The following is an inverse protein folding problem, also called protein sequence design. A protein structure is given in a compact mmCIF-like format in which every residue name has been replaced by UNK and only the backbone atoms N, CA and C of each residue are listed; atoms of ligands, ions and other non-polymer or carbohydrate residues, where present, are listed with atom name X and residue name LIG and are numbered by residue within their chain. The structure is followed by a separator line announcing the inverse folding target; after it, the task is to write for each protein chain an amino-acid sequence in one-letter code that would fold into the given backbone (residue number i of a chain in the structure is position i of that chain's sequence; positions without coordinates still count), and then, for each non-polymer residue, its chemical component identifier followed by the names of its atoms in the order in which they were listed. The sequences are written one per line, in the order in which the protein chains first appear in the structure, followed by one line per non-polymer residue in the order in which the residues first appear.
data_IF_636466720563
#
_entry.id   IF_636466720563
#
_cell.length_a   1.000
_cell.length_b   1.000
_cell.length_c   1.000
_cell.angle_alpha   90.00
_cell.angle_beta   90.00
_cell.angle_gamma   90.00
#
_symmetry.space_group_name_H-M   'P 1'
#
loop_
_entity.id
_entity.type
_entity.pdbx_description
1 polymer ?
#
# COMPACT_ATOMS: atom_id res chain seq x y z
N UNK A 1 -4.58 1.41 8.93
CA UNK A 1 -4.54 0.86 7.88
C UNK A 1 -3.86 -0.53 7.63
N UNK A 2 -3.58 -1.23 7.00
CA UNK A 2 -3.14 -2.39 6.38
C UNK A 2 -3.08 -2.26 4.81
N UNK A 3 -1.63 -2.75 4.44
CA UNK A 3 -1.54 -3.10 2.95
C UNK A 3 -1.46 -4.68 3.19
N UNK A 4 -2.29 -5.41 1.60
CA UNK A 4 -2.21 -6.71 1.56
C UNK A 4 -1.16 -6.74 0.50
N UNK A 5 -1.06 -7.57 -0.10
CA UNK A 5 0.35 -8.69 -0.34
C UNK A 5 -0.27 -9.92 -1.31
N UNK A 6 -0.32 -10.11 -2.74
CA UNK A 6 -0.84 -11.18 -3.32
C UNK A 6 0.56 -11.22 -3.99
N UNK A 7 0.62 -12.66 -4.38
CA UNK A 7 1.72 -12.69 -5.02
C UNK A 7 1.08 -13.85 -6.44
N UNK A 8 1.34 -13.48 -7.42
CA UNK A 8 0.77 -14.10 -8.45
C UNK A 8 1.98 -15.17 -9.71
N UNK A 9 1.28 -15.37 -10.51
CA UNK A 9 1.84 -15.98 -11.88
C UNK A 9 1.80 -14.77 -12.51
N UNK A 10 2.91 -14.47 -13.39
CA UNK A 10 2.64 -13.33 -14.61
C UNK A 10 2.73 -13.81 -16.04
N UNK A 11 1.28 -13.77 -16.16
CA UNK A 11 0.14 -13.86 -16.79
C UNK A 11 -1.42 -13.57 -17.41
N UNK A 12 -1.79 -13.94 -17.88
CA UNK A 12 -2.94 -12.79 -18.49
C UNK A 12 -3.99 -13.31 -17.97
N UNK A 13 -5.03 -12.34 -16.85
CA UNK A 13 -5.88 -12.64 -16.09
C UNK A 13 -5.67 -12.88 -14.52
N UNK A 14 -4.24 -12.96 -14.26
CA UNK A 14 -3.91 -13.04 -12.70
C UNK A 14 -4.16 -12.32 -12.29
N UNK A 15 -4.49 -10.50 -12.41
CA UNK A 15 -4.92 -9.25 -12.04
C UNK A 15 -6.48 -8.89 -11.83
N UNK A 16 -7.07 -9.33 -13.26
CA UNK A 16 -8.23 -9.49 -13.34
C UNK A 16 -9.11 -10.27 -11.89
N UNK A 17 -8.37 -11.35 -11.88
CA UNK A 17 -9.08 -12.39 -10.98
C UNK A 17 -9.20 -11.70 -9.56
N UNK A 18 -8.44 -10.87 -8.92
CA UNK A 18 -8.00 -10.64 -7.82
C UNK A 18 -9.16 -9.07 -7.95
N UNK A 19 -9.22 -8.34 -9.19
CA UNK A 19 -10.64 -7.61 -9.28
C UNK A 19 -11.87 -7.71 -8.86
N UNK A 20 -12.04 -8.77 -9.60
CA UNK A 20 -13.13 -9.87 -9.91
C UNK A 20 -13.86 -9.87 -8.71
N UNK A 21 -12.97 -10.79 -7.93
CA UNK A 21 -13.09 -11.12 -6.01
C UNK A 21 -13.41 -9.35 -5.49
N UNK A 22 -12.41 -8.73 -5.44
CA UNK A 22 -13.01 -7.37 -4.64
C UNK A 22 -14.40 -6.96 -5.19
N UNK A 23 -14.65 -6.68 -6.65
CA UNK A 23 -15.72 -6.19 -7.11
C UNK A 23 -16.93 -7.04 -6.60
N UNK A 24 -17.24 -8.25 -7.23
CA UNK A 24 -18.12 -8.97 -6.30
C UNK A 24 -18.63 -8.99 -4.80
N UNK A 25 -17.45 -8.56 -4.27
CA UNK A 25 -17.92 -7.61 -2.63
C UNK A 25 -18.29 -6.35 -2.53
N UNK A 26 -18.20 -5.57 -3.81
CA UNK A 26 -18.20 -4.11 -3.79
C UNK A 26 -16.94 -3.20 -2.89
N UNK A 27 -16.46 -4.13 -2.97
CA UNK A 27 -15.18 -3.47 -2.19
C UNK A 27 -14.35 -2.84 -3.06
N UNK A 28 -13.70 -1.31 -2.53
CA UNK A 28 -13.00 -0.32 -3.79
C UNK A 28 -11.72 -0.61 -3.38
N UNK A 29 -10.39 -0.79 -3.93
CA UNK A 29 -9.04 -0.92 -3.44
C UNK A 29 -8.09 0.61 -4.75
N UNK A 30 -7.18 0.61 -4.05
CA UNK A 30 -5.85 1.38 -4.81
C UNK A 30 -4.88 0.01 -4.56
N UNK A 31 -4.54 -0.14 -6.10
CA UNK A 31 -3.15 -1.18 -6.43
C UNK A 31 -1.89 -1.05 -7.00
N UNK A 32 -1.19 -1.08 -6.45
CA UNK A 32 -0.30 -1.69 -7.58
C UNK A 32 0.38 -3.06 -8.10
N UNK A 33 1.24 -3.25 -8.98
CA UNK A 33 0.71 -4.80 -9.47
C UNK A 33 2.42 -4.74 -10.33
N UNK A 34 3.56 -5.32 -9.53
CA UNK A 34 4.59 -5.37 -10.52
C UNK A 34 5.00 -7.42 -10.75
N UNK A 35 6.06 -6.98 -11.82
CA UNK A 35 6.17 -8.71 -12.83
C UNK A 35 7.22 -8.70 -13.06
N UNK A 36 7.67 -9.62 -12.68
CA UNK A 36 9.43 -10.51 -13.20
C UNK A 36 9.43 -11.38 -13.83
N UNK A 37 9.98 -11.70 -14.73
CA UNK A 37 10.12 -13.45 -15.47
C UNK A 37 8.99 -13.86 -15.28
N UNK A 38 8.47 -14.99 -14.08
CA UNK A 38 7.54 -15.57 -14.20
C UNK A 38 6.68 -15.40 -12.99
N UNK A 39 7.03 -14.43 -11.78
CA UNK A 39 6.26 -14.22 -10.80
C UNK A 39 5.95 -12.81 -10.66
N UNK A 40 4.76 -12.14 -10.11
CA UNK A 40 4.27 -10.91 -9.67
C UNK A 40 4.10 -10.67 -8.40
N UNK A 41 3.86 -9.25 -8.09
CA UNK A 41 3.08 -9.46 -6.83
C UNK A 41 1.86 -7.89 -6.97
N UNK A 42 0.68 -8.55 -6.04
CA UNK A 42 0.05 -7.08 -6.09
C UNK A 42 0.02 -6.67 -4.80
N UNK A 43 0.19 -5.37 -4.67
CA UNK A 43 0.14 -4.59 -3.32
C UNK A 43 -1.04 -3.70 -3.38
N UNK A 44 -1.96 -3.66 -2.48
CA UNK A 44 -3.42 -2.95 -2.60
C UNK A 44 -3.70 -2.90 -1.18
N UNK A 45 -4.60 -1.26 -1.07
CA UNK A 45 -5.23 -1.12 0.47
C UNK A 45 -6.92 -1.03 -0.51
N UNK A 46 -7.70 -1.87 0.59
CA UNK A 46 -9.14 -1.79 0.80
C UNK A 46 -9.99 -0.98 1.71
N UNK A 47 -10.55 -0.43 0.86
CA UNK A 47 -11.60 0.47 1.60
C UNK A 47 -12.15 -0.26 2.71
N UNK A 48 -12.92 -1.32 2.77
CA UNK A 48 -13.07 -2.92 4.03
C UNK A 48 -12.43 -3.71 3.56
N UNK A 49 -11.20 -3.72 4.72
CA UNK A 49 -10.20 -4.31 5.17
C UNK A 49 -11.05 -6.07 5.69
N UNK A 50 -11.70 -5.98 6.33
CA UNK A 50 -12.28 -7.40 6.89
C UNK A 50 -13.22 -8.03 5.79
N UNK A 51 -13.97 -7.17 4.94
CA UNK A 51 -14.76 -7.60 3.50
C UNK A 51 -13.77 -8.37 3.04
N UNK A 52 -12.64 -7.60 2.40
CA UNK A 52 -11.31 -7.47 1.49
C UNK A 52 -10.79 -9.06 2.23
N UNK A 53 -10.55 -9.22 3.24
CA UNK A 53 -10.04 -10.79 3.51
C UNK A 53 -10.72 -11.53 3.41
N UNK A 54 -12.61 -11.44 3.30
CA UNK A 54 -13.33 -12.65 3.28
C UNK A 54 -13.54 -13.17 1.90
N UNK A 55 -13.15 -12.15 1.00
CA UNK A 55 -13.75 -12.07 -0.24
C UNK A 55 -12.36 -12.94 -0.65
N UNK A 56 -11.08 -12.43 -0.24
CA UNK A 56 -10.05 -13.32 -0.55
C UNK A 56 -9.86 -14.32 -0.49
N UNK A 57 -10.19 -15.39 0.83
CA UNK A 57 -10.11 -16.12 1.38
C UNK A 57 -11.52 -17.31 0.64
N UNK A 58 -12.57 -16.62 0.02
CA UNK A 58 -13.67 -16.93 -0.70
C UNK A 58 -13.06 -17.67 -2.06
N UNK A 59 -12.31 -16.47 -2.74
CA UNK A 59 -11.54 -16.83 -3.90
C UNK A 59 -10.57 -17.84 -3.48
N UNK A 60 -9.95 -18.41 -3.08
CA UNK A 60 -8.85 -18.97 -2.76
C UNK A 60 -7.93 -18.33 -2.96
N UNK A 61 -7.77 -16.75 -2.95
CA UNK A 61 -6.22 -16.15 -2.97
C UNK A 61 -5.72 -16.21 -1.77
N UNK A 62 -4.45 -16.31 -1.45
CA UNK A 62 -3.53 -16.37 -0.34
C UNK A 62 -2.98 -15.21 -0.47
N UNK A 63 -2.85 -14.05 0.70
CA UNK A 63 -2.19 -12.99 0.79
C UNK A 63 -1.58 -12.67 1.90
N UNK A 64 -1.02 -11.73 2.21
CA UNK A 64 -0.63 -11.36 3.68
C UNK A 64 -0.79 -9.70 3.65
N UNK A 65 -0.84 -9.11 5.18
CA UNK A 65 -1.39 -8.27 5.31
C UNK A 65 -0.20 -7.47 6.32
N UNK A 66 -0.33 -6.12 5.80
CA UNK A 66 0.44 -5.81 7.01
C UNK A 66 0.35 -3.99 7.44
N UNK A 67 0.28 -3.73 8.94
CA UNK A 67 0.90 -2.94 9.26
C UNK A 67 0.80 -1.78 8.35
N UNK A 68 0.27 -0.76 7.98
CA UNK A 68 0.92 0.60 7.53
C UNK A 68 0.86 1.82 8.01
N UNK A 69 1.70 2.96 7.76
CA UNK A 69 1.12 4.36 8.16
C UNK A 69 0.97 5.49 6.51
N UNK A 70 0.11 5.76 6.69
CA UNK A 70 -0.48 7.16 5.93
C UNK A 70 0.93 7.96 5.68
N UNK A 71 1.79 8.81 4.91
CA UNK A 71 2.66 9.64 4.54
C UNK A 71 2.18 11.16 4.03
N UNK A 72 2.22 11.41 4.56
CA UNK A 72 1.36 13.19 3.52
C UNK A 72 3.20 13.67 3.60
N UNK A 73 2.68 14.29 1.78
CA UNK A 73 4.44 14.83 1.54
C UNK A 73 3.82 15.87 0.60
N UNK A 74 4.68 16.83 0.17
CA UNK A 74 4.00 18.10 -0.95
C UNK A 74 4.16 17.11 -2.08
N UNK A 75 3.29 17.65 -3.30
CA UNK A 75 3.51 16.73 -4.74
C UNK A 75 5.12 17.67 -5.41
N UNK A 76 6.26 17.73 -4.76
CA UNK A 76 7.15 18.52 -5.66
C UNK A 76 8.44 17.56 -5.44
N UNK A 77 9.13 17.86 -6.26
CA UNK A 77 10.27 16.94 -6.85
C UNK A 77 11.53 17.31 -5.18
N UNK A 78 11.43 16.24 -5.23
CA UNK A 78 12.97 16.29 -3.80
C UNK A 78 11.92 15.74 -2.49
N UNK A 79 10.54 15.89 -2.23
CA UNK A 79 9.86 15.68 -1.02
C UNK A 79 10.11 13.79 -0.56
N UNK A 80 9.87 13.18 -1.85
CA UNK A 80 9.87 11.68 -1.23
C UNK A 80 11.42 11.62 -0.79
N UNK A 81 12.65 12.16 -1.62
CA UNK A 81 14.21 12.33 -0.93
C UNK A 81 14.40 12.36 0.62
N UNK A 82 13.44 13.94 0.71
CA UNK A 82 13.69 14.19 2.16
C UNK A 82 12.84 13.26 3.33
N UNK A 83 11.71 12.94 2.90
CA UNK A 83 11.04 11.56 3.59
C UNK A 83 11.62 10.34 4.13
N UNK A 84 12.13 9.98 3.14
CA UNK A 84 12.63 8.55 3.00
C UNK A 84 14.15 8.84 3.77
N UNK A 85 15.31 10.02 3.23
CA UNK A 85 16.11 10.20 3.87
C UNK A 85 15.88 10.20 5.41
N UNK A 86 15.38 10.91 5.78
CA UNK A 86 14.84 10.79 7.21
C UNK A 86 14.96 9.77 7.93
N UNK A 87 14.22 8.84 6.93
CA UNK A 87 13.98 7.28 7.90
C UNK A 87 15.55 6.63 7.84
N UNK A 88 15.75 6.15 6.42
CA UNK A 88 17.09 6.14 6.39
C UNK A 88 18.14 6.45 7.76
N UNK A 89 18.47 7.68 7.60
CA UNK A 89 19.21 7.89 8.82
C UNK A 89 18.95 7.78 9.96
N UNK A 90 17.66 7.46 10.41
CA UNK A 90 16.98 6.50 11.90
C UNK A 90 17.05 5.43 11.64
N UNK A 91 17.53 4.50 10.55
CA UNK A 91 17.44 3.56 10.34
C UNK A 91 16.48 2.37 9.70
N UNK A 92 15.39 3.07 9.49
CA UNK A 92 13.87 2.22 9.07
C UNK A 92 14.20 2.06 7.61
N UNK A 93 13.15 0.78 7.69
CA UNK A 93 13.32 0.52 5.87
C UNK A 93 12.19 0.81 6.03
N UNK A 94 12.01 1.34 4.62
CA UNK A 94 10.33 1.38 4.16
C UNK A 94 10.34 -0.10 2.79
N UNK A 95 9.49 -1.10 3.39
CA UNK A 95 9.69 -2.20 2.28
C UNK A 95 8.33 -2.41 1.68
N UNK A 96 7.41 -1.58 1.77
CA UNK A 96 6.37 -1.56 0.65
C UNK A 96 5.76 0.35 0.86
N UNK A 97 5.17 0.49 -0.33
CA UNK A 97 4.68 1.45 -1.05
C UNK A 97 4.24 1.81 -2.17
N UNK A 98 2.55 2.57 -1.23
CA UNK A 98 1.55 2.47 -2.34
C UNK A 98 1.22 3.81 -2.55
N UNK A 99 1.16 4.52 -3.27
CA UNK A 99 0.51 5.89 -3.45
C UNK A 99 -0.97 5.78 -3.56
N UNK A 100 -1.56 6.29 -2.81
CA UNK A 100 -3.26 6.49 -2.61
C UNK A 100 -3.86 7.79 -3.37
N UNK A 101 -3.45 8.77 -2.90
CA UNK A 101 -4.18 9.55 -3.49
C UNK A 101 -2.68 10.70 -4.07
N UNK A 102 -2.84 11.67 -5.12
CA UNK A 102 -2.51 12.61 -5.82
C UNK A 102 -2.86 13.60 -5.93
N UNK A 103 -2.38 14.72 -5.54
CA UNK A 103 -3.04 16.18 -6.16
C UNK A 103 -2.10 17.01 -6.75
N UNK A 104 -2.45 18.55 -7.10
CA UNK A 104 -1.36 19.37 -7.77
C UNK A 104 -0.44 19.43 -6.64
N UNK A 105 -0.86 19.61 -5.32
CA UNK A 105 -0.05 20.24 -4.27
C UNK A 105 0.35 19.08 -3.15
N UNK A 106 -0.45 17.80 -3.21
CA UNK A 106 -0.09 16.83 -1.95
C UNK A 106 0.23 15.57 -2.78
N UNK A 107 0.90 14.69 -2.02
CA UNK A 107 0.55 13.31 -2.72
C UNK A 107 0.84 12.56 -1.08
N UNK A 108 -0.43 11.61 -1.38
CA UNK A 108 -0.38 10.61 -0.22
C UNK A 108 0.09 9.13 -0.34
N UNK A 109 1.24 8.20 0.61
CA UNK A 109 1.28 7.00 0.53
C UNK A 109 1.38 6.20 1.76
N UNK A 110 0.47 5.42 0.82
CA UNK A 110 0.66 4.02 2.37
C UNK A 110 1.87 3.23 2.59
N UNK A 111 2.62 3.12 3.72
CA UNK A 111 3.83 2.61 3.73
C UNK A 111 3.82 1.71 5.12
N UNK A 112 4.95 0.21 4.08
CA UNK A 112 5.08 -0.53 5.47
C UNK A 112 6.37 -0.26 5.65
N UNK A 113 7.14 -0.21 7.20
CA UNK A 113 8.00 -0.18 7.60
C UNK A 113 8.61 -0.92 8.25
N UNK A 114 10.02 -0.83 8.49
CA UNK A 114 10.20 -2.83 9.92
C UNK A 114 10.24 -1.86 10.87
N UNK A 115 10.13 -0.68 11.82
CA UNK A 115 10.07 -0.02 13.03
C UNK A 115 8.71 0.92 12.67
N UNK A 116 7.74 0.78 12.91
CA UNK A 116 6.54 1.74 13.01
C UNK A 116 6.72 3.21 14.12
N UNK A 117 7.20 2.48 15.39
CA UNK A 117 7.26 3.42 16.40
C UNK A 117 8.50 4.58 15.73
N UNK A 118 9.48 3.94 15.47
CA UNK A 118 10.69 4.71 15.42
C UNK A 118 10.17 5.82 13.82
N UNK A 119 9.90 5.05 13.32
CA UNK A 119 9.09 5.88 11.79
C UNK A 119 7.99 7.19 12.32
N UNK A 120 7.24 6.57 13.16
CA UNK A 120 6.42 8.26 13.87
C UNK A 120 7.15 9.08 14.12
N UNK A 121 8.19 8.70 15.48
CA UNK A 121 9.06 9.45 15.44
C UNK A 121 9.57 10.28 15.06
N UNK A 122 10.50 9.67 13.70
CA UNK A 122 10.77 10.70 12.65
C UNK A 122 10.42 11.47 11.48
N UNK A 123 8.93 11.30 11.04
CA UNK A 123 8.36 12.02 10.29
C UNK A 123 7.17 12.77 10.93
N UNK A 124 7.01 12.55 12.27
CA UNK A 124 6.13 13.71 13.06
C UNK A 124 4.67 13.75 12.02
N UNK A 125 4.30 14.83 12.21
CA UNK A 125 3.03 15.49 11.43
C UNK A 125 2.91 15.45 9.78
N UNK A 126 3.81 14.45 9.43
CA UNK A 126 3.63 13.73 8.41
C UNK A 126 3.16 12.83 8.35
N UNK A 127 3.18 11.89 9.27
CA UNK A 127 2.24 10.85 9.80
C UNK A 127 0.74 11.33 9.44
N UNK A 128 0.05 10.33 9.22
CA UNK A 128 -1.24 11.05 9.07
C UNK A 128 -2.32 9.94 9.24
N UNK A 129 -3.52 9.95 9.68
CA UNK A 129 -4.75 8.94 9.73
C UNK A 129 -5.83 9.44 8.30
N UNK A 130 -5.01 9.27 7.28
CA UNK A 130 -6.07 9.09 6.29
C UNK A 130 -6.20 7.56 5.97
N UNK A 131 -7.59 7.73 5.34
CA UNK A 131 -8.52 6.60 4.71
C UNK A 131 -8.33 6.79 3.28
N UNK A 132 -8.65 5.63 2.19
CA UNK A 132 -8.53 5.59 0.82
C UNK A 132 -9.87 6.76 0.60
N UNK A 133 -10.58 6.76 1.28
CA UNK A 133 -12.08 7.89 1.16
C UNK A 133 -11.43 9.28 1.22
N UNK A 134 -10.43 9.66 2.29
CA UNK A 134 -10.05 10.96 2.62
C UNK A 134 -9.61 12.09 1.56
#
# INVERSE_FOLDING_TARGET
MSLFTVEMENRPGELARLCEAMADSHINLVLSAAAHGEEGIIVFAADDEAAAQAALVEAGISYEMRAALTIRMENQPGSGAVAFRKLADAGVNAELLLPVRVSDDLFFAVVCVDDEEKARDTLGGQIVSAGLAA
#
